data_IF_735537818866
#
_entry.id   IF_735537818866
#
_cell.length_a   1.000
_cell.length_b   1.000
_cell.length_c   1.000
_cell.angle_alpha   90.00
_cell.angle_beta   90.00
_cell.angle_gamma   90.00
#
_symmetry.space_group_name_H-M   'P 1'
#
loop_
_entity.id
_entity.type
_entity.pdbx_description
1 polymer ?
#
# COMPACT_ATOMS: atom_id res chain seq x y z
N UNK A 1 6.50 15.85 -3.55
CA UNK A 1 6.08 14.96 -2.82
C UNK A 1 3.91 15.01 -3.04
N UNK A 2 3.41 14.95 -3.74
CA UNK A 2 1.95 15.03 -3.98
C UNK A 2 2.11 14.03 -5.13
N UNK A 3 2.59 13.72 -6.54
CA UNK A 3 2.25 12.34 -6.90
C UNK A 3 2.17 11.11 -6.58
N UNK A 4 3.17 10.79 -5.86
CA UNK A 4 2.69 9.59 -5.39
C UNK A 4 1.78 9.18 -4.78
N UNK A 5 1.20 9.97 -4.00
CA UNK A 5 -0.20 9.66 -3.09
C UNK A 5 -0.80 9.60 -3.85
N UNK A 6 -1.36 10.36 -4.98
CA UNK A 6 -1.98 9.92 -6.05
C UNK A 6 -1.93 9.14 -6.94
N UNK A 7 -1.49 8.41 -7.42
CA UNK A 7 -1.07 7.10 -8.12
C UNK A 7 -1.73 6.25 -7.62
N UNK A 8 -0.88 6.00 -6.01
CA UNK A 8 -1.50 4.57 -5.19
C UNK A 8 -3.16 4.96 -4.73
N UNK A 9 -3.72 6.16 -4.75
CA UNK A 9 -5.26 6.19 -4.71
C UNK A 9 -6.31 6.19 -5.98
N UNK A 10 -4.93 5.91 -7.00
CA UNK A 10 -5.93 5.87 -8.05
C UNK A 10 -5.77 4.45 -8.35
N UNK A 11 -4.88 3.98 -8.22
CA UNK A 11 -4.66 2.39 -8.34
C UNK A 11 -5.65 1.56 -7.56
N UNK A 12 -5.82 2.16 -6.22
CA UNK A 12 -5.98 1.59 -5.03
C UNK A 12 -8.23 1.64 -5.28
N UNK A 13 -8.54 2.52 -6.32
CA UNK A 13 -9.77 3.17 -6.73
C UNK A 13 -10.21 2.13 -7.60
N UNK A 14 -8.86 1.97 -8.93
CA UNK A 14 -8.93 0.51 -9.51
C UNK A 14 -9.53 -1.06 -9.19
N UNK A 15 -8.66 -1.13 -8.52
CA UNK A 15 -8.59 -2.33 -7.81
C UNK A 15 -10.33 -3.09 -7.46
N UNK A 16 -10.71 -2.12 -6.72
CA UNK A 16 -12.27 -2.17 -6.79
C UNK A 16 -12.43 -3.44 -5.33
N UNK A 17 -10.66 -3.21 -4.53
CA UNK A 17 -11.53 -3.75 -3.04
C UNK A 17 -11.13 -3.06 -2.37
N UNK A 18 -11.89 -3.09 -1.15
CA UNK A 18 -12.45 -2.32 0.01
C UNK A 18 -11.42 -2.40 0.87
N UNK A 19 -9.97 -1.54 0.96
CA UNK A 19 -9.18 -2.00 1.98
C UNK A 19 -9.01 -0.53 2.67
N UNK A 20 -8.82 -0.97 4.10
CA UNK A 20 -8.70 0.22 4.69
C UNK A 20 -8.42 1.40 4.71
N UNK A 21 -8.86 2.59 5.04
CA UNK A 21 -8.24 3.48 4.71
C UNK A 21 -6.63 3.98 5.69
N UNK A 22 -6.58 3.42 6.57
CA UNK A 22 -4.91 3.33 7.12
C UNK A 22 -4.21 2.53 6.64
N UNK A 23 -4.32 1.22 5.83
CA UNK A 23 -3.44 0.47 4.92
C UNK A 23 -2.87 0.80 4.03
N UNK A 24 -3.85 2.01 3.09
CA UNK A 24 -3.60 2.93 1.73
C UNK A 24 -2.14 3.76 2.47
N UNK A 25 -2.30 4.33 3.43
CA UNK A 25 -1.60 5.73 3.97
C UNK A 25 -1.09 5.28 4.51
N UNK A 26 0.01 3.70 5.34
CA UNK A 26 0.79 3.29 5.34
C UNK A 26 1.73 2.85 4.58
N UNK A 27 0.86 2.12 3.37
CA UNK A 27 1.28 1.38 1.76
C UNK A 27 2.18 2.72 1.01
N UNK A 28 1.64 3.78 0.96
CA UNK A 28 2.01 5.00 0.30
C UNK A 28 3.22 5.73 0.87
N UNK A 29 3.25 5.63 2.39
CA UNK A 29 4.31 5.65 3.11
C UNK A 29 5.33 5.19 2.96
N UNK A 30 5.42 4.07 2.76
CA UNK A 30 6.26 2.96 2.60
C UNK A 30 6.99 2.81 1.25
N UNK A 31 6.26 3.25 0.54
CA UNK A 31 6.89 3.32 -1.34
C UNK A 31 6.85 4.78 -1.40
N UNK A 32 6.53 5.94 -0.56
CA UNK A 32 6.85 6.99 -0.34
C UNK A 32 8.43 7.38 -0.40
N UNK A 33 9.01 6.81 0.39
CA UNK A 33 10.14 6.50 1.69
C UNK A 33 11.03 5.34 1.20
N UNK A 34 10.63 4.89 0.19
CA UNK A 34 11.52 3.68 0.01
C UNK A 34 12.09 2.45 0.74
N UNK A 35 10.52 2.50 1.62
CA UNK A 35 10.78 1.32 2.71
C UNK A 35 9.82 -0.01 2.56
N UNK A 36 10.23 -1.06 3.63
CA UNK A 36 9.20 -2.62 3.36
C UNK A 36 8.13 -1.93 4.21
N UNK A 37 7.14 -2.57 4.15
CA UNK A 37 6.02 -2.64 4.61
C UNK A 37 5.71 -3.91 5.16
N UNK A 38 6.08 -4.23 6.57
CA UNK A 38 6.02 -4.96 7.95
C UNK A 38 4.54 -5.29 8.26
N UNK A 39 4.04 -6.57 8.14
CA UNK A 39 2.54 -6.60 8.61
C UNK A 39 2.60 -8.19 8.61
N UNK A 40 1.67 -8.01 9.52
CA UNK A 40 1.28 -9.97 10.63
C UNK A 40 -0.09 -10.61 9.34
N UNK A 41 -0.76 -9.58 8.63
CA UNK A 41 -1.74 -9.66 7.91
C UNK A 41 -1.35 -8.88 6.04
N UNK A 42 -1.61 -9.59 4.69
CA UNK A 42 -0.87 -8.97 3.79
C UNK A 42 -1.79 -9.37 3.05
N UNK A 43 -3.49 -9.64 3.01
CA UNK A 43 -4.36 -10.03 2.27
C UNK A 43 -5.12 -8.29 1.50
N UNK A 44 -4.96 -7.20 2.16
CA UNK A 44 -5.43 -6.17 2.27
C UNK A 44 -4.32 -5.42 1.17
N UNK A 45 -2.73 -5.88 1.26
CA UNK A 45 -2.00 -4.80 0.26
C UNK A 45 -1.41 -5.74 -0.96
N UNK A 46 -0.83 -6.87 -0.77
CA UNK A 46 -0.63 -7.92 -1.32
C UNK A 46 -0.60 -7.99 -2.84
N UNK A 47 -1.59 -7.50 -3.35
CA UNK A 47 -2.22 -6.68 -4.73
C UNK A 47 -1.81 -5.48 -5.24
N UNK A 48 -0.94 -5.14 -4.14
CA UNK A 48 -0.07 -3.68 -4.37
C UNK A 48 0.98 -3.71 -5.30
N UNK A 49 1.48 -3.51 -6.80
CA UNK A 49 2.44 -4.25 -7.23
C UNK A 49 4.17 -2.98 -7.04
N UNK A 50 3.60 -1.95 -6.14
CA UNK A 50 4.56 -1.05 -5.93
C UNK A 50 5.04 -1.02 -4.63
N UNK A 51 4.39 -2.01 -3.75
CA UNK A 51 4.73 -1.98 -2.33
C UNK A 51 5.46 -3.31 -2.03
N UNK A 52 6.83 -3.03 -1.45
CA UNK A 52 7.42 -4.28 -1.08
C UNK A 52 7.36 -4.31 0.26
N UNK A 53 6.38 -5.85 0.63
CA UNK A 53 6.07 -6.64 1.84
C UNK A 53 6.79 -7.38 2.32
N UNK A 54 6.68 -7.52 3.59
CA UNK A 54 7.32 -8.43 4.78
C UNK A 54 6.37 -8.83 5.52
N UNK A 55 6.30 -10.17 5.27
CA UNK A 55 5.07 -10.54 6.76
C UNK A 55 6.17 -11.25 7.98
N UNK A 56 6.00 -10.80 9.12
CA UNK A 56 6.51 -11.56 10.32
C UNK A 56 5.39 -12.56 11.43
N UNK A 57 5.55 -13.95 11.74
CA UNK A 57 4.93 -14.79 12.09
C UNK A 57 5.53 -15.12 13.34
#
# INVERSE_FOLDING_TARGET
MAGAHAALLAEVRETGRPRGAHDLIIAATAMATDRILVTADSAGIADLSDVRIRTYR
#
